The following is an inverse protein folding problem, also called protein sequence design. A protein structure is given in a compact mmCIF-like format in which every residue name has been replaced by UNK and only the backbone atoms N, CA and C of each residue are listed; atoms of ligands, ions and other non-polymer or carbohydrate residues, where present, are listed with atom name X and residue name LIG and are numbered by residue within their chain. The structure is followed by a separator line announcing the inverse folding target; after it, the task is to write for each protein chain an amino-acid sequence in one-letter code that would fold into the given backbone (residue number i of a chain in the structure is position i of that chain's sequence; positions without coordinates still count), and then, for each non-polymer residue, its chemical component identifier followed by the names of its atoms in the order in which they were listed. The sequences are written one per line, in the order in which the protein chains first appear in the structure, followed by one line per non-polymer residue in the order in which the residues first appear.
data_IF_723872878304
#
_entry.id   IF_723872878304
#
_cell.length_a   1.000
_cell.length_b   1.000
_cell.length_c   1.000
_cell.angle_alpha   90.00
_cell.angle_beta   90.00
_cell.angle_gamma   90.00
#
_symmetry.space_group_name_H-M   'P 1'
#
loop_
_entity.id
_entity.type
_entity.pdbx_description
1 polymer ?
#
# COMPACT_ATOMS: atom_id res chain seq x y z
N UNK A 1 8.25 5.46 0.11
CA UNK A 1 7.64 6.57 0.48
C UNK A 1 6.92 7.74 -0.71
N UNK A 2 6.01 8.07 -0.35
CA UNK A 2 5.35 9.44 -0.90
C UNK A 2 5.28 10.67 -0.18
N UNK A 3 4.96 11.77 -0.78
CA UNK A 3 4.28 13.11 -0.31
C UNK A 3 3.07 12.62 -0.71
N UNK A 4 1.79 13.30 0.29
CA UNK A 4 0.79 13.13 0.18
C UNK A 4 -0.02 14.35 0.56
N UNK A 5 0.51 15.07 1.74
CA UNK A 5 0.63 16.53 1.29
C UNK A 5 1.62 17.39 1.95
N UNK A 6 1.60 18.96 2.01
CA UNK A 6 2.85 19.74 2.26
C UNK A 6 3.99 19.29 3.63
N UNK A 7 2.91 18.79 4.51
CA UNK A 7 3.64 18.27 5.85
C UNK A 7 3.94 17.12 6.14
N UNK A 8 3.19 16.26 4.93
CA UNK A 8 2.84 14.41 5.54
C UNK A 8 3.67 13.78 4.39
N UNK A 9 3.81 12.44 4.71
CA UNK A 9 4.12 11.15 3.85
C UNK A 9 3.82 10.37 4.51
N UNK A 10 3.10 9.44 3.44
CA UNK A 10 2.84 7.94 3.21
C UNK A 10 4.45 7.03 2.87
N UNK A 11 4.50 5.94 3.96
CA UNK A 11 5.32 5.12 4.11
C UNK A 11 4.66 3.70 4.12
N UNK A 12 5.25 3.02 2.94
CA UNK A 12 4.77 1.70 3.23
C UNK A 12 5.98 0.73 3.71
N UNK A 13 5.08 0.08 4.52
CA UNK A 13 6.11 -0.99 5.70
C UNK A 13 5.41 -2.40 5.44
N UNK A 14 6.32 -3.34 5.33
CA UNK A 14 6.05 -4.61 5.01
C UNK A 14 7.17 -4.97 6.21
N UNK A 15 6.64 -5.71 7.42
CA UNK A 15 7.49 -6.75 8.21
C UNK A 15 7.15 -8.42 8.34
N UNK A 16 7.72 -8.91 7.41
CA UNK A 16 7.38 -10.55 6.86
C UNK A 16 6.97 -11.28 8.67
N UNK A 17 7.60 -10.51 9.70
CA UNK A 17 8.09 -11.75 10.78
C UNK A 17 6.71 -11.22 11.64
N UNK A 18 5.91 -9.91 11.49
CA UNK A 18 4.89 -9.81 11.90
C UNK A 18 3.55 -9.98 11.59
N UNK A 19 3.95 -10.39 10.11
CA UNK A 19 2.96 -10.51 9.35
C UNK A 19 2.05 -8.82 8.83
N UNK A 20 3.08 -7.83 8.78
CA UNK A 20 2.47 -6.45 9.04
C UNK A 20 2.46 -5.94 7.32
N UNK A 21 1.57 -5.61 7.14
CA UNK A 21 1.88 -5.29 5.61
C UNK A 21 0.72 -3.36 5.86
N UNK A 22 1.63 -2.21 6.01
CA UNK A 22 0.50 -1.35 6.07
C UNK A 22 1.05 0.27 5.23
N UNK A 23 0.48 0.69 5.76
CA UNK A 23 0.80 2.46 5.13
C UNK A 23 0.70 3.00 6.41
N UNK A 24 1.68 3.64 7.05
CA UNK A 24 2.36 4.68 7.70
C UNK A 24 1.94 6.17 7.25
N UNK A 25 1.11 6.82 8.05
CA UNK A 25 1.08 8.46 7.37
C UNK A 25 1.99 9.40 8.65
N UNK A 26 3.20 9.85 8.34
CA UNK A 26 3.63 10.45 9.00
C UNK A 26 3.95 12.02 8.65
N UNK A 27 3.21 13.18 9.74
CA UNK A 27 3.31 14.30 9.69
C UNK A 27 4.74 14.54 10.36
N UNK A 28 5.20 15.94 9.96
CA UNK A 28 5.79 16.92 10.59
C UNK A 28 4.96 17.75 11.28
N UNK A 29 4.98 17.92 12.60
CA UNK A 29 4.69 19.18 13.00
C UNK A 29 5.63 19.52 14.50
N UNK A 30 5.80 20.90 14.49
CA UNK A 30 6.62 21.51 15.26
C UNK A 30 8.27 21.27 15.28
N UNK A 31 8.46 20.95 13.94
CA UNK A 31 9.93 20.45 13.66
C UNK A 31 10.16 19.11 14.06
N UNK A 32 8.83 17.97 14.31
CA UNK A 32 9.15 16.54 15.11
C UNK A 32 8.15 15.73 14.08
N UNK A 33 8.63 14.60 13.28
CA UNK A 33 8.24 13.64 13.21
C UNK A 33 7.25 12.78 14.23
N UNK A 34 5.78 13.29 13.44
CA UNK A 34 4.21 12.39 14.79
C UNK A 34 4.33 11.22 13.88
N UNK A 35 3.96 10.40 14.32
CA UNK A 35 2.98 9.29 13.14
C UNK A 35 1.56 9.62 13.56
N UNK A 36 0.84 9.64 12.47
CA UNK A 36 -0.57 9.88 12.25
C UNK A 36 -1.15 8.07 12.14
N UNK A 37 -2.05 8.29 11.43
CA UNK A 37 -3.37 6.86 11.28
C UNK A 37 -2.07 5.32 10.25
N UNK A 38 -2.78 4.86 10.46
CA UNK A 38 -1.81 3.71 9.38
C UNK A 38 -3.01 2.93 8.95
N UNK A 39 -2.79 2.47 7.41
CA UNK A 39 -3.81 1.38 6.84
C UNK A 39 -2.87 0.16 7.21
N UNK A 40 -4.28 -0.74 6.87
CA UNK A 40 -3.37 -2.19 7.15
C UNK A 40 -4.29 -2.90 5.99
N UNK A 41 -3.03 -3.84 5.55
CA UNK A 41 -3.27 -4.64 3.92
C UNK A 41 -3.54 -5.91 4.17
N UNK A 42 -4.19 -6.49 3.22
CA UNK A 42 -3.73 -8.21 3.46
C UNK A 42 -3.40 -8.85 2.58
N UNK A 43 -2.24 -7.51 1.44
CA UNK A 43 -0.89 -8.32 0.28
C UNK A 43 0.10 -6.82 1.24
N UNK A 44 1.39 -7.60 0.40
CA UNK A 44 2.40 -6.48 0.80
C UNK A 44 2.46 -5.62 0.27
N UNK A 45 2.96 -4.28 0.50
CA UNK A 45 2.68 -2.68 -0.13
C UNK A 45 4.58 -2.58 -0.69
N UNK A 46 4.80 -3.23 -1.62
CA UNK A 46 6.08 -3.12 -2.70
C UNK A 46 6.25 -1.61 -2.96
N UNK A 47 5.49 -1.02 -3.40
CA UNK A 47 5.67 0.57 -3.88
C UNK A 47 4.59 1.52 -3.49
N UNK A 48 4.26 2.77 -3.48
CA UNK A 48 3.75 3.59 -3.19
C UNK A 48 3.62 4.94 -4.03
N UNK A 49 2.37 5.36 -4.42
CA UNK A 49 2.30 6.62 -5.29
C UNK A 49 1.34 7.39 -4.73
N UNK A 50 1.04 8.65 -4.28
CA UNK A 50 -0.15 9.53 -4.44
C UNK A 50 -0.31 10.51 -5.70
N UNK A 51 -1.79 10.16 -6.10
CA UNK A 51 -2.04 11.01 -7.26
C UNK A 51 -3.74 11.37 -7.20
N UNK A 52 -4.20 13.02 -7.44
CA UNK A 52 -5.43 13.07 -7.22
C UNK A 52 -6.07 12.81 -6.02
N UNK A 53 -5.55 12.51 -4.58
CA UNK A 53 -6.32 12.26 -3.52
C UNK A 53 -5.99 11.03 -3.45
N UNK A 54 -5.98 10.21 -4.56
CA UNK A 54 -5.88 8.75 -4.45
C UNK A 54 -4.11 7.66 -4.08
N UNK A 55 -4.07 6.84 -3.39
CA UNK A 55 -3.02 5.99 -3.71
C UNK A 55 -3.15 4.77 -4.06
N UNK A 56 -2.08 4.69 -4.38
CA UNK A 56 -1.41 3.65 -5.65
C UNK A 56 -0.45 2.88 -4.60
N UNK A 57 -0.84 1.57 -4.07
CA UNK A 57 -0.15 0.58 -3.94
C UNK A 57 0.16 -0.39 -5.10
N UNK A 58 1.85 -0.99 -4.97
CA UNK A 58 2.08 -2.61 -5.81
C UNK A 58 1.91 -3.62 -4.28
N UNK A 59 1.78 -4.82 -5.00
CA UNK A 59 2.30 -5.73 -4.46
C UNK A 59 2.95 -6.40 -5.31
N UNK A 60 3.21 -7.91 -5.32
CA UNK A 60 4.23 -8.85 -6.12
C UNK A 60 3.12 -8.85 -7.53
N UNK A 61 2.09 -9.18 -7.39
CA UNK A 61 1.67 -9.52 -8.27
C UNK A 61 0.11 -8.22 -8.48
N UNK A 62 -0.05 -7.33 -7.93
CA UNK A 62 -0.99 -6.77 -8.41
C UNK A 62 -0.36 -5.10 -8.26
N UNK A 63 -1.87 -3.79 -8.70
CA UNK A 63 -0.98 -2.79 -8.37
C UNK A 63 -3.07 -2.12 -7.95
N UNK A 64 -2.61 -1.85 -7.11
CA UNK A 64 -4.11 -1.27 -6.18
C UNK A 64 -4.29 0.32 -5.72
N UNK A 65 -5.63 0.66 -6.04
CA UNK A 65 -5.51 1.99 -6.48
C UNK A 65 -6.56 1.89 -4.56
N UNK A 66 -6.43 2.93 -3.91
CA UNK A 66 -6.83 2.84 -2.19
C UNK A 66 -7.26 4.45 -2.11
N UNK A 67 -8.46 5.13 -1.46
CA UNK A 67 -8.79 6.31 -1.20
C UNK A 67 -7.54 6.61 -0.11
N UNK A 68 -7.20 7.92 0.36
CA UNK A 68 -6.30 7.78 1.80
C UNK A 68 -7.11 7.50 3.07
N UNK A 69 -7.95 6.95 3.14
CA UNK A 69 -8.81 6.40 4.20
C UNK A 69 -8.48 4.94 4.17
N UNK A 70 -7.83 4.27 2.97
CA UNK A 70 -7.68 2.81 3.33
C UNK A 70 -8.88 2.11 2.43
N UNK A 71 -10.08 2.57 1.48
CA UNK A 71 -11.06 2.48 1.10
C UNK A 71 -10.14 1.55 -0.54
N UNK A 72 -10.54 0.33 -0.76
CA UNK A 72 -10.22 -0.11 -2.40
C UNK A 72 -11.12 0.72 -3.19
N UNK A 73 -11.24 1.54 -4.33
CA UNK A 73 -11.82 2.26 -5.23
C UNK A 73 -11.16 0.45 -6.21
N UNK A 74 -10.14 0.44 -6.52
CA UNK A 74 -10.07 -0.68 -7.78
C UNK A 74 -8.72 -1.50 -7.67
N UNK A 75 -8.80 -2.30 -8.38
CA UNK A 75 -7.37 -2.98 -8.60
C UNK A 75 -7.25 -3.04 -10.05
N UNK A 76 -6.24 -2.17 -10.54
CA UNK A 76 -5.79 -1.65 -11.95
C UNK A 76 -5.06 -2.22 -12.61
N UNK A 77 -4.27 -3.44 -12.24
CA UNK A 77 -3.65 -4.79 -12.61
C UNK A 77 -3.43 -5.52 -11.71
N UNK A 78 -3.85 -6.95 -12.20
CA UNK A 78 -3.31 -8.71 -11.70
C UNK A 78 -2.68 -9.46 -12.48
N UNK A 79 -1.74 -9.63 -12.11
CA UNK A 79 -0.83 -10.79 -12.94
C UNK A 79 -1.57 -12.15 -11.96
N UNK A 80 -2.04 -12.78 -13.17
CA UNK A 80 -2.86 -14.24 -12.14
C UNK A 80 -2.27 -15.46 -13.05
N UNK A 81 -1.02 -14.98 -14.08
CA UNK A 81 -0.17 -16.36 -14.24
C UNK A 81 0.07 -17.40 -13.51
N UNK A 82 0.11 -17.24 -12.07
CA UNK A 82 1.13 -18.07 -11.24
C UNK A 82 -0.40 -18.90 -10.88
N UNK A 83 -1.39 -18.56 -11.13
CA UNK A 83 -2.92 -19.55 -11.06
C UNK A 83 -3.08 -20.68 -11.92
N UNK A 84 -2.47 -20.68 -13.30
CA UNK A 84 -2.32 -21.62 -13.72
C UNK A 84 -1.86 -23.08 -13.93
N UNK A 85 -1.38 -22.92 -12.55
CA UNK A 85 -0.17 -24.34 -12.22
C UNK A 85 -0.49 -25.59 -11.75
N UNK A 86 -1.96 -25.42 -11.10
CA UNK A 86 -2.28 -26.24 -10.27
C UNK A 86 -3.47 -27.05 -10.36
N UNK A 87 -4.12 -27.07 -12.02
CA UNK A 87 -4.80 -28.18 -12.39
C UNK A 87 -4.14 -28.91 -13.27
N UNK A 88 -3.05 -30.37 -12.70
CA UNK A 88 -3.04 -31.43 -13.53
C UNK A 88 -4.17 -32.37 -13.01
N UNK A 89 -5.16 -32.47 -13.57
CA UNK A 89 -6.05 -33.76 -14.28
C UNK A 89 -5.14 -35.08 -14.29
N UNK A 90 -5.23 -35.56 -12.96
CA UNK A 90 -4.96 -37.05 -12.98
C UNK A 90 -5.12 -37.66 -11.94
#
# INVERSE_FOLDING_TARGET
MCQILPNEVAVALNDEKKNKHEVQFIAVNNRQLVKGNNLKFRHKCLGIAFHQGDLYITSRTALYKYTLRGTLVSKMYEDTSDQSTGKIHS
#
